data_IF_413258573335
#
_entry.id   IF_413258573335
#
_cell.length_a   1.000
_cell.length_b   1.000
_cell.length_c   1.000
_cell.angle_alpha   90.00
_cell.angle_beta   90.00
_cell.angle_gamma   90.00
#
_symmetry.space_group_name_H-M   'P 1'
#
loop_
_entity.id
_entity.type
_entity.pdbx_description
1 polymer ?
#
# COMPACT_ATOMS: atom_id res chain seq x y z
N UNK A 1 16.26 -1.75 -12.05
CA UNK A 1 15.13 -2.17 -11.27
C UNK A 1 15.62 -2.74 -10.38
N UNK A 2 15.08 -2.21 -9.08
CA UNK A 2 15.21 -3.20 -7.61
C UNK A 2 13.74 -3.98 -7.37
N UNK A 3 13.42 -4.77 -7.05
CA UNK A 3 12.60 -5.78 -6.62
C UNK A 3 12.80 -6.42 -4.67
N UNK A 4 11.49 -5.88 -4.34
CA UNK A 4 11.46 -6.05 -3.21
C UNK A 4 10.50 -7.01 -3.15
N UNK A 5 10.52 -8.18 -2.74
CA UNK A 5 9.93 -9.23 -1.84
C UNK A 5 9.23 -9.01 -0.39
N UNK A 6 7.58 -8.74 -0.74
CA UNK A 6 6.72 -7.93 0.39
C UNK A 6 5.19 -9.27 0.43
N UNK A 7 5.01 -9.40 1.89
CA UNK A 7 3.60 -10.75 1.87
C UNK A 7 2.74 -9.23 2.26
N UNK A 8 1.53 -9.50 1.25
CA UNK A 8 0.24 -9.00 1.11
C UNK A 8 -0.98 -9.80 1.54
N UNK A 9 -1.48 -9.33 2.15
CA UNK A 9 -3.10 -10.25 2.27
C UNK A 9 -3.89 -10.26 0.81
N UNK A 10 -3.67 -11.33 0.10
CA UNK A 10 -4.51 -11.61 -1.47
C UNK A 10 -5.84 -10.88 -1.67
N UNK A 11 -6.72 -10.87 -0.34
CA UNK A 11 -8.00 -10.77 -0.49
C UNK A 11 -7.85 -9.49 -0.89
N UNK A 12 -7.03 -8.34 -0.22
CA UNK A 12 -6.99 -6.65 0.23
C UNK A 12 -6.42 -6.42 -1.29
N UNK A 13 -4.99 -7.20 -1.80
CA UNK A 13 -4.67 -6.83 -2.75
C UNK A 13 -5.56 -6.95 -4.14
N UNK A 14 -6.19 -8.03 -4.50
CA UNK A 14 -7.59 -8.46 -5.31
C UNK A 14 -8.85 -7.13 -5.26
N UNK A 15 -9.05 -6.98 -4.14
CA UNK A 15 -10.04 -5.78 -4.07
C UNK A 15 -9.18 -4.21 -4.61
N UNK A 16 -8.25 -4.10 -4.20
CA UNK A 16 -7.62 -2.83 -4.64
C UNK A 16 -6.98 -2.86 -6.13
N UNK A 17 -7.07 -3.77 -6.74
CA UNK A 17 -6.65 -4.33 -8.06
C UNK A 17 -8.05 -4.24 -8.65
N UNK A 18 -9.39 -4.20 -8.40
CA UNK A 18 -10.75 -4.17 -8.87
C UNK A 18 -11.10 -3.06 -8.86
N UNK A 19 -10.50 -1.93 -8.17
CA UNK A 19 -11.53 -0.89 -7.60
C UNK A 19 -10.22 0.43 -8.62
N UNK A 20 -9.18 -0.02 -8.37
CA UNK A 20 -8.30 0.81 -9.53
C UNK A 20 -7.84 0.50 -10.88
N UNK A 21 -9.11 -0.76 -11.08
CA UNK A 21 -8.44 -0.97 -12.72
C UNK A 21 -7.58 -2.00 -13.24
N UNK A 22 -6.63 -1.82 -12.29
CA UNK A 22 -4.79 -2.85 -12.38
C UNK A 22 -5.30 -4.14 -12.51
N UNK A 23 -4.14 -4.81 -13.62
CA UNK A 23 -4.30 -6.34 -13.65
C UNK A 23 -3.05 -7.16 -13.30
N UNK A 24 -2.46 -6.34 -12.81
CA UNK A 24 -0.88 -6.63 -12.13
C UNK A 24 -1.16 -6.61 -10.90
N UNK A 25 -0.33 -7.42 -10.36
CA UNK A 25 0.26 -7.04 -8.69
C UNK A 25 0.67 -5.81 -8.38
N UNK A 26 1.82 -5.87 -9.13
CA UNK A 26 3.19 -4.77 -9.12
C UNK A 26 2.32 -3.33 -9.40
N UNK A 27 1.90 -3.10 -9.83
CA UNK A 27 0.88 -2.55 -10.90
C UNK A 27 0.53 -1.73 -10.06
N UNK A 28 -0.66 -2.61 -8.79
CA UNK A 28 -1.57 -1.97 -8.14
C UNK A 28 -0.41 -1.73 -6.31
N UNK A 29 0.54 -2.32 -6.49
CA UNK A 29 1.68 -1.73 -5.39
C UNK A 29 1.70 -0.26 -5.72
N UNK A 30 2.83 -0.33 -6.99
CA UNK A 30 3.64 0.74 -7.60
C UNK A 30 2.18 1.93 -7.34
N UNK A 31 1.14 1.87 -7.62
CA UNK A 31 -0.15 2.35 -8.21
C UNK A 31 -0.50 3.54 -6.55
N UNK A 32 -0.54 2.16 -5.31
CA UNK A 32 -0.59 2.57 -4.12
C UNK A 32 0.57 3.37 -3.25
N UNK A 33 1.37 3.20 -3.34
CA UNK A 33 2.62 3.89 -3.37
C UNK A 33 2.62 5.12 -3.55
N UNK A 34 2.43 5.62 -4.79
CA UNK A 34 2.64 6.79 -5.32
C UNK A 34 1.12 7.26 -4.97
N UNK A 35 0.32 6.65 -4.86
CA UNK A 35 -1.01 7.55 -4.38
C UNK A 35 -0.72 8.12 -2.80
N UNK A 36 -0.08 7.46 -2.04
CA UNK A 36 0.27 7.38 -0.36
C UNK A 36 1.65 8.17 -0.37
N UNK A 37 2.72 8.65 -1.41
CA UNK A 37 3.04 10.11 -1.27
C UNK A 37 3.13 10.64 -1.60
N UNK A 38 1.88 10.99 -2.71
CA UNK A 38 1.38 12.43 -3.17
C UNK A 38 -0.03 12.99 -2.12
N UNK A 39 0.05 12.21 -0.97
CA UNK A 39 -1.73 12.35 0.02
C UNK A 39 -0.61 12.69 1.56
N UNK A 40 0.67 11.93 1.72
CA UNK A 40 1.23 12.08 2.90
C UNK A 40 1.43 12.76 3.42
N UNK A 41 0.89 13.91 4.50
CA UNK A 41 1.25 14.80 5.18
C UNK A 41 2.48 14.16 6.05
N UNK A 42 3.14 15.60 6.39
CA UNK A 42 4.22 15.64 7.43
C UNK A 42 3.83 14.58 9.03
N UNK A 43 2.58 14.59 9.31
CA UNK A 43 2.18 13.87 10.40
C UNK A 43 2.11 12.15 9.89
N UNK A 44 2.07 11.70 9.01
CA UNK A 44 1.76 10.33 8.67
C UNK A 44 3.57 9.88 8.74
N UNK A 45 4.53 10.72 8.83
CA UNK A 45 5.68 9.77 8.82
C UNK A 45 6.39 10.07 10.53
N UNK A 46 5.72 11.02 11.28
CA UNK A 46 5.67 11.44 12.71
C UNK A 46 5.43 10.14 13.43
N UNK A 47 4.27 9.25 13.10
CA UNK A 47 3.69 8.22 13.90
C UNK A 47 4.80 7.15 13.34
N UNK A 48 5.20 6.80 13.98
CA UNK A 48 6.09 5.48 13.78
C UNK A 48 4.92 4.26 13.75
N UNK A 49 5.00 3.64 11.95
CA UNK A 49 3.65 2.32 11.53
C UNK A 49 3.58 1.52 12.76
N UNK A 50 4.61 1.28 13.66
CA UNK A 50 4.51 0.40 14.94
C UNK A 50 3.73 0.75 15.94
N UNK A 51 2.76 2.02 15.98
CA UNK A 51 2.14 2.71 17.34
C UNK A 51 1.02 2.65 16.77
N UNK A 52 0.28 2.04 15.37
CA UNK A 52 -1.11 1.42 15.39
C UNK A 52 -1.88 0.43 16.12
N UNK A 53 -2.18 0.53 16.96
CA UNK A 53 -3.16 -0.88 17.87
C UNK A 53 -3.21 -1.48 16.92
N UNK A 54 -3.08 -3.08 17.01
CA UNK A 54 -3.33 -3.95 15.98
C UNK A 54 -5.10 -4.02 16.65
N UNK A 55 -5.91 -3.91 15.53
CA UNK A 55 -7.47 -3.71 15.12
C UNK A 55 -7.32 -5.40 15.28
N UNK A 56 -7.72 -6.01 16.53
CA UNK A 56 -8.12 -7.09 16.70
C UNK A 56 -9.76 -7.79 15.85
#
# INVERSE_FOLDING_TARGET
MAITRIYLDDAALRRTMAISGVHDEQDAVNLALRFFTAHATRSDYEVPLTSLPSQR
#
